data_IF_738366069372
#
_entry.id   IF_738366069372
#
_cell.length_a   1.000
_cell.length_b   1.000
_cell.length_c   1.000
_cell.angle_alpha   90.00
_cell.angle_beta   90.00
_cell.angle_gamma   90.00
#
_symmetry.space_group_name_H-M   'P 1'
#
loop_
_entity.id
_entity.type
_entity.pdbx_description
1 polymer ?
#
# COMPACT_ATOMS: atom_id res chain seq x y z
N UNK A 1 -12.25 -20.22 -8.86
CA UNK A 1 -11.16 -19.10 -8.81
C UNK A 1 -10.21 -19.65 -8.08
N UNK A 2 -9.31 -18.59 -8.72
CA UNK A 2 -7.95 -18.63 -8.28
C UNK A 2 -7.41 -17.74 -7.53
N UNK A 3 -6.98 -17.58 -6.17
CA UNK A 3 -6.52 -16.66 -4.95
C UNK A 3 -5.29 -16.94 -4.65
N UNK A 4 -3.95 -15.95 -4.91
CA UNK A 4 -3.02 -15.60 -4.58
C UNK A 4 -2.20 -14.77 -3.80
N UNK A 5 -1.50 -14.66 -2.71
CA UNK A 5 -1.30 -13.92 -1.46
C UNK A 5 -0.53 -14.53 -0.52
N UNK A 6 0.34 -13.69 0.22
CA UNK A 6 0.98 -14.43 1.45
C UNK A 6 0.83 -13.33 2.87
N UNK A 7 0.15 -14.82 3.49
CA UNK A 7 -0.59 -14.23 5.19
C UNK A 7 0.71 -13.75 6.04
N UNK A 8 2.05 -13.63 5.58
CA UNK A 8 2.55 -12.94 6.34
C UNK A 8 2.98 -11.52 6.10
N UNK A 9 2.41 -10.76 4.96
CA UNK A 9 1.90 -9.59 4.61
C UNK A 9 0.92 -9.09 5.40
N UNK A 10 0.78 -7.66 5.08
CA UNK A 10 -0.17 -7.05 5.79
C UNK A 10 -1.48 -7.47 5.57
N UNK A 11 -2.11 -7.42 6.77
CA UNK A 11 -3.68 -7.96 6.99
C UNK A 11 -4.48 -6.66 6.21
N UNK A 12 -6.02 -7.24 5.58
CA UNK A 12 -6.85 -6.33 5.18
C UNK A 12 -7.08 -5.16 6.02
N UNK A 13 -6.93 -3.89 5.61
CA UNK A 13 -7.19 -2.31 6.25
C UNK A 13 -8.60 -2.63 6.63
N UNK A 14 -8.94 -2.01 7.66
CA UNK A 14 -10.78 -2.71 8.08
C UNK A 14 -11.57 -3.11 8.07
N UNK A 15 -10.87 -4.38 7.86
CA UNK A 15 -11.45 -5.67 7.43
C UNK A 15 -10.80 -7.08 8.75
N UNK A 16 -11.50 -8.02 8.30
CA UNK A 16 -10.88 -9.24 9.43
C UNK A 16 -9.85 -10.45 8.42
N UNK A 17 -9.05 -10.50 8.78
CA UNK A 17 -8.52 -12.13 8.15
C UNK A 17 -8.92 -13.07 7.79
N UNK A 18 -8.99 -13.60 6.92
CA UNK A 18 -9.73 -14.94 6.33
C UNK A 18 -9.11 -16.40 7.63
N UNK A 19 -8.03 -16.04 8.18
CA UNK A 19 -7.72 -16.68 9.20
C UNK A 19 -8.01 -16.36 10.66
N UNK A 20 -8.71 -15.25 10.87
CA UNK A 20 -9.89 -14.95 11.96
C UNK A 20 -10.49 -16.09 12.68
N UNK A 21 -10.62 -15.82 13.67
CA UNK A 21 -11.23 -17.20 14.89
C UNK A 21 -12.65 -16.74 14.95
N UNK A 22 -12.99 -17.69 15.19
CA UNK A 22 -14.86 -18.35 14.72
C UNK A 22 -15.15 -17.43 16.16
N UNK A 23 -14.94 -16.95 16.95
CA UNK A 23 -14.97 -15.85 18.17
C UNK A 23 -15.31 -14.31 17.34
N UNK A 24 -14.32 -14.20 16.24
CA UNK A 24 -14.27 -13.06 15.94
C UNK A 24 -14.87 -13.08 14.60
N UNK A 25 -15.49 -14.16 13.22
CA UNK A 25 -16.38 -14.39 12.30
C UNK A 25 -16.92 -15.17 12.86
N UNK A 26 -18.59 -15.20 12.97
CA UNK A 26 -19.35 -16.20 13.06
C UNK A 26 -19.49 -17.49 12.23
N UNK A 27 -19.54 -18.99 11.94
CA UNK A 27 -19.52 -19.47 10.86
C UNK A 27 -20.56 -19.41 10.17
N UNK A 28 -22.26 -19.01 11.44
CA UNK A 28 -23.59 -18.88 11.27
C UNK A 28 -23.72 -17.83 11.01
N UNK A 29 -24.71 -17.50 9.45
CA UNK A 29 -25.88 -16.46 9.42
C UNK A 29 -27.14 -16.04 10.24
N UNK A 30 -27.23 -14.67 10.54
CA UNK A 30 -28.13 -15.08 11.22
C UNK A 30 -29.09 -13.34 11.04
N UNK A 31 -30.36 -13.56 10.47
CA UNK A 31 -30.88 -12.99 10.09
C UNK A 31 -30.76 -11.12 10.56
N UNK A 32 -29.79 -11.18 12.04
CA UNK A 32 -30.27 -10.14 12.81
C UNK A 32 -28.50 -9.61 12.92
N UNK A 33 -27.68 -9.69 11.60
CA UNK A 33 -26.34 -9.87 11.58
C UNK A 33 -26.36 -8.56 10.84
N UNK A 34 -24.84 -7.71 10.67
CA UNK A 34 -25.03 -6.30 9.69
C UNK A 34 -24.88 -6.49 8.31
N UNK A 35 -25.32 -6.28 7.27
CA UNK A 35 -24.51 -6.86 6.04
C UNK A 35 -22.70 -6.99 6.02
N UNK A 36 -22.15 -6.41 6.52
CA UNK A 36 -20.80 -6.49 6.83
C UNK A 36 -20.43 -7.44 7.12
N UNK A 37 -21.47 -8.04 8.18
CA UNK A 37 -20.43 -9.36 9.23
C UNK A 37 -21.44 -10.43 8.32
N UNK A 38 -22.54 -10.31 7.50
CA UNK A 38 -23.11 -11.75 6.94
C UNK A 38 -21.70 -11.99 5.93
N UNK A 39 -21.12 -10.64 5.03
CA UNK A 39 -20.45 -10.62 4.14
C UNK A 39 -19.04 -11.40 4.41
N UNK A 40 -18.54 -10.97 5.56
CA UNK A 40 -17.51 -11.62 6.64
C UNK A 40 -17.22 -13.26 6.60
N UNK A 41 -18.87 -13.28 6.89
CA UNK A 41 -18.85 -14.99 7.25
C UNK A 41 -19.31 -15.44 5.65
N UNK A 42 -19.55 -15.11 4.81
CA UNK A 42 -20.00 -15.94 3.47
C UNK A 42 -17.77 -16.03 3.14
N UNK A 43 -17.61 -14.68 2.60
CA UNK A 43 -16.27 -14.88 2.80
C UNK A 43 -15.14 -16.00 3.16
N UNK A 44 -15.60 -15.97 4.68
CA UNK A 44 -14.91 -17.83 5.40
C UNK A 44 -15.53 -18.37 5.03
N UNK A 45 -16.61 -18.89 4.97
CA UNK A 45 -17.53 -19.95 4.10
C UNK A 45 -16.75 -20.45 3.19
N UNK A 46 -16.44 -19.63 1.79
CA UNK A 46 -15.89 -19.80 0.45
C UNK A 46 -14.99 -20.25 0.82
N UNK A 47 -13.88 -19.50 1.88
CA UNK A 47 -12.37 -19.74 1.73
C UNK A 47 -12.18 -21.30 2.32
N UNK A 48 -13.14 -21.76 3.47
CA UNK A 48 -12.89 -22.86 3.99
C UNK A 48 -13.63 -24.11 2.68
N UNK A 49 -14.25 -23.91 1.79
CA UNK A 49 -13.84 -24.86 0.57
C UNK A 49 -13.24 -25.14 -0.26
N UNK A 50 -12.00 -24.16 -0.13
CA UNK A 50 -10.67 -24.37 -1.06
C UNK A 50 -9.92 -25.53 -0.73
N UNK A 51 -9.86 -26.59 -1.29
CA UNK A 51 -9.31 -27.85 -0.95
C UNK A 51 -7.76 -28.06 -1.79
N UNK A 52 -7.54 -27.08 -3.02
CA UNK A 52 -6.55 -26.96 -3.71
C UNK A 52 -6.01 -26.05 -3.05
N UNK A 53 -4.25 -26.22 -3.07
CA UNK A 53 -3.39 -25.34 -2.04
C UNK A 53 -2.04 -25.68 -2.99
N UNK A 54 -1.26 -24.18 -3.55
CA UNK A 54 0.22 -24.71 -4.20
C UNK A 54 1.07 -23.73 -3.62
N UNK A 55 1.69 -23.86 -2.34
CA UNK A 55 2.92 -23.36 -1.71
C UNK A 55 4.18 -23.13 -3.12
N UNK A 56 4.48 -22.05 -3.39
CA UNK A 56 6.11 -21.74 -4.09
C UNK A 56 6.75 -21.61 -3.22
N UNK A 57 8.19 -21.98 -3.25
CA UNK A 57 8.84 -22.34 -2.25
C UNK A 57 10.44 -21.21 -2.87
N UNK A 58 10.27 -21.18 -3.94
CA UNK A 58 11.50 -20.51 -4.33
C UNK A 58 11.14 -19.33 -4.63
N UNK A 59 12.26 -18.11 -3.89
CA UNK A 59 11.76 -16.44 -3.39
C UNK A 59 12.53 -15.85 -5.16
N UNK A 60 12.13 -15.61 -5.98
CA UNK A 60 12.44 -15.31 -7.04
C UNK A 60 13.21 -13.59 -6.84
N UNK A 61 13.12 -12.83 -5.73
CA UNK A 61 12.86 -11.77 -5.50
C UNK A 61 14.75 -11.19 -5.43
N UNK A 62 14.81 -12.47 -4.00
CA UNK A 62 16.64 -12.41 -3.78
C UNK A 62 17.01 -13.77 -4.46
N UNK A 63 17.54 -13.23 -5.92
CA UNK A 63 18.32 -14.78 -5.94
C UNK A 63 19.80 -14.82 -6.15
N UNK A 64 20.07 -13.24 -5.92
CA UNK A 64 21.83 -13.23 -5.37
C UNK A 64 21.95 -14.32 -3.83
N UNK A 65 23.15 -14.59 -4.16
CA UNK A 65 23.86 -16.03 -2.89
C UNK A 65 25.21 -15.55 -1.89
N UNK A 66 25.37 -14.41 -1.92
CA UNK A 66 26.04 -13.82 -0.99
C UNK A 66 25.72 -14.53 0.44
N UNK A 67 27.10 -14.49 1.22
CA UNK A 67 26.50 -14.76 2.76
C UNK A 67 25.93 -13.74 3.32
N UNK A 68 25.88 -12.78 2.70
CA UNK A 68 25.19 -11.32 3.11
C UNK A 68 23.03 -11.94 3.01
N UNK A 69 23.31 -11.81 1.42
CA UNK A 69 21.76 -12.21 1.07
C UNK A 69 21.38 -13.70 1.74
N UNK A 70 22.06 -14.51 1.92
CA UNK A 70 21.20 -15.70 2.98
C UNK A 70 21.33 -15.18 3.72
N UNK A 71 22.30 -14.48 5.01
CA UNK A 71 21.43 -14.09 6.16
C UNK A 71 20.55 -12.72 6.45
N UNK A 72 20.28 -12.05 5.35
CA UNK A 72 19.21 -11.37 4.50
C UNK A 72 17.56 -11.91 4.56
N UNK A 73 17.76 -13.43 3.77
CA UNK A 73 16.73 -14.42 3.46
C UNK A 73 16.39 -15.10 4.55
N UNK A 74 17.37 -15.42 5.61
CA UNK A 74 16.70 -15.90 7.04
C UNK A 74 16.31 -15.21 7.56
N UNK A 75 16.78 -14.08 7.76
CA UNK A 75 16.44 -13.10 8.23
C UNK A 75 14.51 -12.88 8.56
N UNK A 76 14.43 -12.50 6.81
CA UNK A 76 13.04 -12.69 6.44
C UNK A 76 12.26 -13.49 6.61
N UNK A 77 12.55 -14.82 6.65
CA UNK A 77 12.09 -16.36 6.64
C UNK A 77 11.20 -16.11 8.03
N UNK A 78 12.12 -15.98 9.10
CA UNK A 78 11.92 -15.98 10.01
C UNK A 78 11.07 -14.68 10.54
N UNK A 79 11.20 -13.44 10.65
CA UNK A 79 10.27 -11.79 10.69
C UNK A 79 8.86 -12.65 10.12
N UNK A 80 8.60 -13.32 8.86
CA UNK A 80 7.40 -13.95 8.78
C UNK A 80 6.58 -14.59 9.65
N UNK A 81 7.23 -15.01 10.23
CA UNK A 81 6.69 -15.78 11.48
C UNK A 81 6.92 -15.19 12.74
N UNK A 82 7.30 -13.65 13.01
CA UNK A 82 7.84 -13.07 14.12
C UNK A 82 8.69 -13.82 14.76
N UNK A 83 9.44 -14.61 14.10
CA UNK A 83 10.31 -15.63 15.06
C UNK A 83 11.87 -15.22 14.81
N UNK A 84 12.43 -14.30 14.72
CA UNK A 84 13.63 -13.55 14.51
C UNK A 84 14.63 -14.03 15.67
N UNK A 85 15.86 -14.60 15.49
CA UNK A 85 17.10 -14.92 16.46
C UNK A 85 17.68 -14.02 16.41
N UNK A 86 18.46 -14.06 18.01
CA UNK A 86 19.55 -12.96 18.13
C UNK A 86 20.16 -12.77 16.58
N UNK A 87 20.78 -13.70 15.90
CA UNK A 87 22.42 -13.74 14.82
C UNK A 87 20.91 -12.67 13.80
N UNK A 88 20.05 -12.80 13.41
CA UNK A 88 18.91 -12.16 12.90
C UNK A 88 18.76 -10.95 12.93
N UNK A 89 18.50 -10.34 14.66
CA UNK A 89 18.71 -9.02 14.95
C UNK A 89 19.85 -8.40 14.67
N UNK A 90 21.18 -8.75 14.83
CA UNK A 90 22.29 -8.41 15.60
C UNK A 90 22.97 -8.52 13.61
N UNK A 91 22.48 -9.00 12.57
CA UNK A 91 22.65 -9.10 11.32
C UNK A 91 21.78 -7.79 10.95
N UNK A 92 20.41 -7.36 11.36
CA UNK A 92 19.70 -6.42 10.67
C UNK A 92 19.88 -5.29 11.48
N UNK A 93 20.49 -4.87 12.60
CA UNK A 93 21.06 -3.89 13.00
C UNK A 93 22.27 -3.40 12.09
N UNK A 94 22.61 -4.22 11.27
CA UNK A 94 24.38 -4.09 10.59
C UNK A 94 23.52 -2.84 9.34
N UNK A 95 22.67 -3.20 9.06
CA UNK A 95 21.84 -2.38 7.92
C UNK A 95 21.06 -1.23 8.30
N UNK A 96 21.27 -1.11 9.46
CA UNK A 96 20.95 0.28 10.30
C UNK A 96 21.76 1.23 9.85
N UNK A 97 21.77 2.78 10.03
CA UNK A 97 22.38 3.51 9.44
C UNK A 97 23.48 4.16 10.75
N UNK A 98 24.77 3.67 10.27
CA UNK A 98 25.27 4.43 11.47
C UNK A 98 26.28 5.58 11.06
N UNK A 99 27.42 6.54 11.70
CA UNK A 99 28.47 6.94 11.62
C UNK A 99 29.48 6.17 11.74
N UNK A 100 29.40 4.91 12.13
CA UNK A 100 30.65 3.35 12.17
C UNK A 100 30.82 2.77 10.86
N UNK A 101 32.37 2.80 10.73
CA UNK A 101 32.44 2.13 9.67
C UNK A 101 31.73 0.33 9.34
N UNK A 102 32.11 0.35 8.03
CA UNK A 102 31.15 -0.71 7.31
C UNK A 102 29.97 -0.58 8.18
N UNK A 103 28.48 0.22 7.94
CA UNK A 103 27.37 0.48 7.65
C UNK A 103 27.01 1.28 6.74
N UNK A 104 25.67 0.94 6.35
CA UNK A 104 25.39 1.76 5.06
C UNK A 104 24.76 3.71 6.06
N UNK A 105 25.94 4.54 5.08
CA UNK A 105 25.73 5.43 4.67
C UNK A 105 24.64 6.65 3.81
N UNK A 106 23.74 6.98 4.29
CA UNK A 106 22.74 7.86 3.62
C UNK A 106 22.97 9.09 2.77
N UNK A 107 24.46 9.30 2.68
CA UNK A 107 25.30 10.44 2.15
C UNK A 107 25.51 9.89 0.71
N UNK A 108 25.35 8.70 0.30
CA UNK A 108 25.43 8.06 -1.06
C UNK A 108 24.94 8.23 -1.90
N UNK A 109 25.14 8.67 -2.87
CA UNK A 109 24.24 9.20 -4.22
C UNK A 109 23.47 8.32 -4.91
N UNK A 110 23.43 6.94 -4.33
CA UNK A 110 22.98 5.60 -4.61
C UNK A 110 21.41 6.07 -3.97
N UNK A 111 21.57 6.82 -3.05
CA UNK A 111 19.79 6.27 -1.70
C UNK A 111 19.07 7.85 -2.13
N UNK A 112 19.75 8.77 -2.97
CA UNK A 112 19.16 9.80 -3.12
C UNK A 112 17.76 9.87 -3.92
N UNK A 113 17.06 10.87 -3.69
CA UNK A 113 15.99 10.45 -4.75
C UNK A 113 14.75 9.04 -4.17
N UNK A 114 15.19 8.25 -3.70
CA UNK A 114 14.95 7.09 -3.06
C UNK A 114 13.66 6.67 -2.17
N UNK A 115 12.72 6.38 -2.83
CA UNK A 115 11.52 6.65 -1.83
C UNK A 115 11.40 5.53 -0.80
N UNK A 116 11.25 6.42 0.45
CA UNK A 116 11.32 5.63 1.73
C UNK A 116 10.07 4.85 2.28
N UNK A 117 10.39 3.69 2.17
CA UNK A 117 8.96 3.36 2.99
C UNK A 117 8.84 3.34 4.25
N UNK A 118 7.47 3.74 4.79
CA UNK A 118 7.33 3.96 6.36
C UNK A 118 5.66 3.50 6.67
N UNK A 119 5.64 2.91 7.34
CA UNK A 119 4.31 2.71 8.48
C UNK A 119 2.94 3.56 7.82
N UNK A 120 3.15 5.22 7.81
CA UNK A 120 1.74 5.75 8.18
C UNK A 120 1.42 6.77 7.21
N UNK A 121 0.73 7.60 6.77
CA UNK A 121 0.47 8.55 5.78
C UNK A 121 1.07 10.06 6.28
N UNK A 122 0.90 10.27 7.42
CA UNK A 122 1.62 11.44 7.85
C UNK A 122 3.17 12.03 8.43
N UNK A 123 3.72 10.83 8.06
CA UNK A 123 5.26 10.81 7.87
C UNK A 123 5.55 11.03 6.55
N UNK A 124 4.76 9.93 5.69
CA UNK A 124 4.84 9.97 4.36
C UNK A 124 4.66 11.15 3.84
N UNK A 125 3.85 12.19 3.85
CA UNK A 125 3.30 13.30 3.61
C UNK A 125 4.25 14.36 4.00
N UNK A 126 4.87 14.46 5.20
CA UNK A 126 6.29 15.36 5.70
C UNK A 126 6.93 14.74 4.67
N UNK A 127 7.57 13.24 4.62
CA UNK A 127 8.90 12.95 3.99
C UNK A 127 8.88 13.82 2.13
N UNK A 128 7.90 13.44 1.89
CA UNK A 128 7.57 13.77 0.37
C UNK A 128 7.78 15.47 0.39
N UNK A 129 6.99 16.19 0.98
CA UNK A 129 7.16 17.92 1.22
C UNK A 129 8.59 18.16 0.87
N UNK A 130 9.14 17.80 2.65
CA UNK A 130 10.80 18.01 2.53
C UNK A 130 11.67 17.12 1.07
N UNK A 131 11.09 16.37 0.84
CA UNK A 131 12.10 15.72 -0.29
C UNK A 131 11.81 16.32 -1.75
N UNK A 132 10.28 16.78 -1.79
CA UNK A 132 10.08 17.98 -2.98
C UNK A 132 11.21 18.91 -3.49
N UNK A 133 11.03 19.85 -2.18
CA UNK A 133 11.96 21.37 -1.34
C UNK A 133 13.29 20.49 -1.85
N UNK A 134 13.48 20.03 -1.20
CA UNK A 134 15.57 19.61 -1.31
C UNK A 134 15.45 19.00 -2.43
N UNK A 135 15.16 18.59 -3.73
CA UNK A 135 14.79 17.76 -5.04
C UNK A 135 15.27 19.19 -5.96
N UNK A 136 13.98 20.14 -5.51
CA UNK A 136 13.91 21.15 -6.51
C UNK A 136 15.14 22.37 -6.04
N UNK A 137 15.63 22.23 -4.86
CA UNK A 137 17.09 23.28 -4.37
C UNK A 137 18.35 22.55 -5.19
N UNK A 138 18.48 21.12 -5.12
CA UNK A 138 19.67 20.26 -5.77
C UNK A 138 19.42 19.99 -6.69
N UNK A 139 18.83 20.44 -7.94
CA UNK A 139 18.32 20.71 -9.29
C UNK A 139 17.99 22.24 -9.76
N UNK A 140 18.35 23.32 -8.84
CA UNK A 140 18.16 24.71 -9.43
C UNK A 140 17.04 24.68 -10.02
N UNK A 141 15.89 23.86 -9.34
CA UNK A 141 14.54 24.57 -10.37
C UNK A 141 13.65 25.06 -9.02
N UNK A 142 12.45 25.72 -9.20
CA UNK A 142 11.63 26.13 -8.77
C UNK A 142 9.88 25.25 -8.32
N UNK A 143 9.52 24.55 -7.49
CA UNK A 143 8.31 24.27 -7.74
C UNK A 143 7.29 25.04 -8.20
N UNK A 144 6.83 24.65 -8.62
CA UNK A 144 5.13 25.30 -9.20
C UNK A 144 3.98 24.50 -8.79
N UNK A 145 3.24 25.71 -7.84
CA UNK A 145 2.10 24.66 -7.50
C UNK A 145 1.19 24.51 -8.04
N UNK A 146 -0.03 23.70 -8.15
CA UNK A 146 -0.72 23.63 -8.75
C UNK A 146 -1.98 23.36 -7.42
N UNK A 147 -3.08 23.66 -7.51
CA UNK A 147 -4.67 23.59 -6.54
C UNK A 147 -5.57 23.12 -7.01
N UNK A 148 -5.53 22.34 -6.45
CA UNK A 148 -7.33 22.03 -6.94
C UNK A 148 -8.12 22.61 -6.97
N UNK A 149 -9.85 22.10 -7.57
CA UNK A 149 -11.07 22.72 -7.58
C UNK A 149 -11.53 22.32 -7.37
N UNK A 150 -12.32 22.30 -5.62
CA UNK A 150 -13.11 22.33 -5.08
C UNK A 150 -14.34 22.45 -4.99
N UNK A 151 -15.63 21.93 -5.04
CA UNK A 151 -16.95 22.37 -4.59
C UNK A 151 -17.92 21.91 -3.58
N UNK A 152 -18.65 22.11 -2.89
CA UNK A 152 -19.27 21.57 -2.23
C UNK A 152 -21.03 21.63 -2.43
N UNK A 153 -21.87 20.96 -2.02
CA UNK A 153 -23.18 20.41 -2.24
C UNK A 153 -23.64 21.86 -1.63
N UNK A 154 -24.88 22.81 -2.01
CA UNK A 154 -25.41 23.59 -0.87
C UNK A 154 -26.27 23.52 0.25
N UNK A 155 -26.41 22.07 0.32
CA UNK A 155 -27.06 21.72 1.69
C UNK A 155 -25.58 20.94 2.79
N UNK A 156 -24.47 20.67 2.34
CA UNK A 156 -23.74 20.59 3.53
C UNK A 156 -22.87 21.30 4.53
N UNK A 157 -24.17 21.47 4.99
CA UNK A 157 -23.99 22.73 6.25
C UNK A 157 -22.82 21.63 7.29
N UNK A 158 -22.00 22.12 8.43
CA UNK A 158 -21.66 21.96 9.19
C UNK A 158 -22.47 20.75 9.85
N UNK A 159 -22.31 19.37 9.48
CA UNK A 159 -23.28 18.13 10.36
C UNK A 159 -22.13 17.26 10.88
N UNK A 160 -22.67 17.19 12.16
CA UNK A 160 -21.97 16.61 13.37
C UNK A 160 -22.90 15.47 13.24
N UNK A 161 -23.72 14.83 12.84
CA UNK A 161 -25.04 14.08 12.50
C UNK A 161 -25.40 13.00 10.83
N UNK A 162 -24.93 12.21 10.84
CA UNK A 162 -25.52 11.27 9.45
C UNK A 162 -26.62 11.58 9.65
N UNK A 163 -26.97 12.30 8.05
CA UNK A 163 -28.37 12.37 7.98
C UNK A 163 -29.46 11.65 7.77
N UNK A 164 -30.16 11.40 8.66
CA UNK A 164 -31.72 10.60 8.16
C UNK A 164 -32.04 10.92 6.58
N UNK A 165 -32.69 9.35 6.21
CA UNK A 165 -33.63 9.29 5.20
C UNK A 165 -34.64 9.74 5.01
N UNK A 166 -34.79 11.21 4.42
CA UNK A 166 -35.68 12.10 4.15
C UNK A 166 -36.42 11.48 2.72
N UNK A 167 -37.12 10.65 2.81
CA UNK A 167 -37.79 11.04 1.20
C UNK A 167 -38.69 12.36 0.61
N UNK A 168 -37.83 12.88 -0.03
CA UNK A 168 -38.40 13.94 -0.83
C UNK A 168 -37.64 15.12 -1.92
N UNK A 169 -38.02 14.96 -3.11
CA UNK A 169 -37.51 16.05 -4.44
C UNK A 169 -36.36 15.64 -4.43
N UNK A 170 -36.16 15.66 -5.94
CA UNK A 170 -34.84 15.36 -6.62
C UNK A 170 -34.34 17.01 -6.90
N UNK A 171 -34.12 18.39 -5.99
CA UNK A 171 -33.58 19.55 -6.25
C UNK A 171 -32.19 19.33 -6.79
N UNK A 172 -32.06 19.67 -7.98
CA UNK A 172 -30.78 19.65 -8.68
C UNK A 172 -29.87 20.40 -7.79
N UNK A 173 -28.80 19.87 -7.09
CA UNK A 173 -27.61 20.61 -6.03
C UNK A 173 -26.72 21.21 -7.00
N UNK A 174 -26.86 22.47 -6.84
CA UNK A 174 -25.90 24.11 -7.52
C UNK A 174 -24.63 23.63 -6.90
N UNK A 175 -23.49 23.28 -7.17
CA UNK A 175 -22.38 23.28 -7.21
C UNK A 175 -21.65 24.89 -6.54
N UNK A 176 -21.90 24.83 -5.14
CA UNK A 176 -21.12 26.21 -4.73
C UNK A 176 -19.63 26.06 -4.40
N UNK A 177 -18.81 27.41 -4.86
CA UNK A 177 -17.31 27.56 -4.67
C UNK A 177 -16.90 27.54 -3.03
N UNK A 178 -16.07 27.46 -2.49
CA UNK A 178 -16.02 27.19 -0.43
C UNK A 178 -15.44 28.68 -0.89
N UNK A 179 -16.36 29.48 0.47
CA UNK A 179 -15.31 30.29 0.98
C UNK A 179 -14.06 30.86 1.02
N UNK A 180 -13.07 31.27 0.35
CA UNK A 180 -11.78 31.41 0.36
C UNK A 180 -10.47 31.37 1.86
N UNK A 181 -10.87 31.93 2.91
CA UNK A 181 -10.50 31.05 3.79
C UNK A 181 -10.08 28.90 4.32
N UNK A 182 -11.88 28.63 4.29
CA UNK A 182 -11.63 27.33 3.85
C UNK A 182 -10.89 26.30 2.69
N UNK A 183 -11.23 27.58 1.58
CA UNK A 183 -10.43 27.04 0.46
C UNK A 183 -9.12 26.84 0.53
N UNK A 184 -8.73 27.98 1.26
CA UNK A 184 -7.02 28.02 1.49
C UNK A 184 -6.69 26.68 2.61
N UNK A 185 -7.28 26.51 3.46
CA UNK A 185 -7.32 25.34 4.96
C UNK A 185 -6.90 23.76 3.96
N UNK A 186 -8.11 23.65 2.71
CA UNK A 186 -8.25 22.36 2.18
C UNK A 186 -6.74 21.93 1.51
N UNK A 187 -6.12 23.61 0.76
CA UNK A 187 -4.93 23.69 0.10
C UNK A 187 -3.63 23.33 0.99
N UNK A 188 -3.68 23.65 2.30
CA UNK A 188 -2.49 23.12 3.12
C UNK A 188 -2.67 22.45 3.65
N UNK A 189 -4.06 21.57 3.91
CA UNK A 189 -3.82 20.25 4.23
C UNK A 189 -3.25 18.99 3.66
N UNK A 190 -2.38 18.26 4.67
CA UNK A 190 -1.78 17.22 4.15
C UNK A 190 -2.37 16.12 3.07
N UNK A 191 -2.51 15.43 1.92
CA UNK A 191 -2.84 14.42 2.06
C UNK A 191 -3.32 13.15 2.81
N UNK A 192 -2.76 13.16 3.61
CA UNK A 192 -3.48 11.89 5.28
C UNK A 192 -4.77 12.84 5.86
N UNK A 193 -4.87 14.30 5.35
CA UNK A 193 -6.41 14.24 6.36
C UNK A 193 -7.24 14.81 5.26
N UNK A 194 -7.42 13.53 4.33
CA UNK A 194 -8.17 13.33 3.30
C UNK A 194 -8.39 11.46 3.89
N UNK A 195 -9.73 10.98 3.48
CA UNK A 195 -10.37 9.24 2.99
C UNK A 195 -9.34 9.21 2.01
N UNK A 196 -9.29 9.78 1.22
CA UNK A 196 -9.07 9.21 -0.64
C UNK A 196 -7.33 9.19 -0.80
N UNK A 197 -7.01 10.39 0.08
CA UNK A 197 -5.74 10.81 -0.06
C UNK A 197 -5.29 11.72 -1.28
N UNK A 198 -6.32 12.37 -1.48
CA UNK A 198 -6.07 13.46 -2.75
C UNK A 198 -5.37 14.80 -2.34
N UNK A 199 -4.36 14.93 -3.04
CA UNK A 199 -3.83 16.30 -2.22
C UNK A 199 -4.71 17.66 -2.74
N UNK A 200 -4.77 18.36 -1.85
CA UNK A 200 -5.56 20.06 -2.19
C UNK A 200 -4.64 20.79 -3.32
N UNK A 201 -2.93 20.78 -3.02
CA UNK A 201 -2.29 21.30 -3.19
C UNK A 201 -1.49 20.32 -4.01
N UNK A 202 -0.26 20.54 -5.34
CA UNK A 202 0.37 19.35 -5.83
C UNK A 202 1.81 20.34 -5.91
N UNK A 203 2.71 20.25 -5.17
CA UNK A 203 4.26 21.42 -5.40
C UNK A 203 5.13 20.30 -6.94
N UNK A 204 5.46 20.77 -7.79
CA UNK A 204 5.82 19.94 -8.73
C UNK A 204 6.81 20.60 -9.94
N UNK A 205 8.04 20.04 -9.89
CA UNK A 205 8.73 20.55 -11.04
C UNK A 205 9.26 19.25 -12.16
N UNK A 206 10.25 19.66 -12.86
CA UNK A 206 10.50 18.63 -13.66
C UNK A 206 11.42 17.16 -13.59
N UNK A 207 11.36 16.31 -13.79
CA UNK A 207 12.01 15.19 -12.61
C UNK A 207 11.82 14.73 -11.52
N UNK A 208 11.02 15.19 -10.93
CA UNK A 208 10.05 15.27 -9.58
C UNK A 208 9.50 13.67 -9.39
N UNK A 209 9.88 13.00 -8.61
CA UNK A 209 9.31 11.80 -8.62
C UNK A 209 8.43 11.43 -8.09
N UNK A 210 7.00 10.87 -8.29
CA UNK A 210 5.79 10.93 -8.69
C UNK A 210 5.16 9.69 -8.22
N UNK A 211 4.16 9.31 -7.74
CA UNK A 211 3.64 7.92 -7.72
C UNK A 211 1.68 8.15 -8.27
N UNK A 212 1.68 7.30 -8.81
CA UNK A 212 0.08 7.42 -9.48
C UNK A 212 -0.70 7.00 -8.53
N UNK A 213 -2.05 7.76 -8.11
CA UNK A 213 -2.81 7.04 -7.47
C UNK A 213 -3.85 6.77 -7.53
N UNK A 214 -4.32 6.40 -8.79
CA UNK A 214 -5.57 6.07 -9.52
C UNK A 214 -5.49 4.67 -10.89
N UNK A 215 -6.67 4.03 -10.61
CA UNK A 215 -6.10 3.04 -12.29
C UNK A 215 -7.13 3.91 -12.76
N UNK A 216 -6.54 4.45 -14.02
CA UNK A 216 -7.36 5.51 -15.09
C UNK A 216 -7.05 4.26 -16.47
N UNK A 217 -5.49 3.63 -16.80
CA UNK A 217 -5.77 2.57 -17.86
C UNK A 217 -4.70 1.87 -17.43
N UNK A 218 -5.02 0.47 -17.60
CA UNK A 218 -4.06 -0.64 -16.88
C UNK A 218 -3.55 -1.00 -18.54
N UNK A 219 -4.23 -0.46 -19.31
CA UNK A 219 -3.64 -1.12 -20.92
C UNK A 219 -2.20 -0.24 -20.91
N UNK A 220 -1.95 1.20 -20.38
CA UNK A 220 -1.32 2.03 -20.66
C UNK A 220 0.18 1.96 -19.30
N UNK A 221 -0.25 1.05 -18.14
CA UNK A 221 0.65 0.80 -17.14
C UNK A 221 0.08 2.04 -16.00
N UNK A 222 -0.92 3.15 -16.76
CA UNK A 222 -1.53 3.90 -15.50
C UNK A 222 -2.73 3.26 -14.35
N UNK A 223 -1.51 3.06 -13.14
CA UNK A 223 -2.21 2.13 -12.20
C UNK A 223 -1.85 3.12 -11.17
N UNK A 224 -2.69 2.26 -9.79
CA UNK A 224 -2.26 2.88 -9.06
C UNK A 224 -1.19 2.27 -7.96
N UNK A 225 0.12 3.03 -7.87
CA UNK A 225 1.10 2.34 -7.74
C UNK A 225 1.84 2.21 -7.91
N UNK A 226 1.80 2.21 -9.72
CA UNK A 226 3.07 2.90 -10.43
C UNK A 226 3.84 4.26 -10.40
N UNK A 227 5.19 4.25 -10.30
CA UNK A 227 6.18 5.11 -10.09
C UNK A 227 6.49 5.54 -11.39
N UNK A 228 6.78 6.99 -11.15
CA UNK A 228 6.99 7.92 -12.30
C UNK A 228 8.10 9.21 -12.21
N UNK A 229 8.11 10.22 -13.00
CA UNK A 229 8.83 11.40 -12.93
C UNK A 229 8.06 12.03 -13.75
N UNK A 230 8.08 13.77 -13.23
CA UNK A 230 7.36 14.65 -14.14
C UNK A 230 8.02 14.82 -15.35
N UNK A 231 7.70 14.78 -16.31
CA UNK A 231 8.14 15.21 -17.86
C UNK A 231 7.93 16.41 -18.29
N UNK A 232 6.40 17.00 -17.90
CA UNK A 232 6.09 17.86 -17.90
C UNK A 232 4.41 18.04 -17.59
N UNK A 233 3.66 19.42 -17.81
CA UNK A 233 2.17 19.78 -17.76
C UNK A 233 1.60 20.93 -18.14
N UNK A 234 0.57 20.63 -18.75
CA UNK A 234 -0.75 22.01 -18.54
C UNK A 234 -1.36 22.73 -18.06
N UNK A 235 -1.47 24.24 -18.07
CA UNK A 235 -2.47 23.93 -16.71
C UNK A 235 -3.70 24.81 -17.11
N UNK A 236 -4.14 25.08 -16.20
CA UNK A 236 -5.54 26.34 -16.57
C UNK A 236 -6.35 26.78 -15.08
N UNK A 237 -6.59 27.69 -15.30
CA UNK A 237 -7.38 28.74 -14.57
C UNK A 237 -8.34 28.26 -13.95
N UNK A 238 -8.61 28.01 -12.54
CA UNK A 238 -9.82 27.75 -11.67
C UNK A 238 -10.97 28.62 -11.25
N UNK A 239 -11.64 27.68 -10.64
CA UNK A 239 -12.60 29.09 -9.78
C UNK A 239 -13.00 29.90 -8.94
N UNK A 240 -11.16 29.95 -7.84
CA UNK A 240 -10.80 31.27 -7.64
C UNK A 240 -9.53 31.92 -8.05
N UNK A 241 -9.94 31.75 -9.62
CA UNK A 241 -8.24 32.44 -10.39
C UNK A 241 -7.29 31.76 -10.01
N UNK A 242 -7.26 30.37 -9.49
CA UNK A 242 -5.62 29.93 -8.26
C UNK A 242 -5.14 28.82 -9.93
N UNK A 243 -3.84 28.73 -9.86
CA UNK A 243 -3.22 27.89 -11.02
C UNK A 243 -3.65 26.50 -11.04
N UNK A 244 -4.19 26.00 -11.42
CA UNK A 244 -4.49 24.51 -11.40
C UNK A 244 -3.99 23.60 -12.70
N UNK A 245 -3.78 22.09 -12.40
CA UNK A 245 -2.96 21.26 -13.56
C UNK A 245 -3.86 20.43 -13.87
N UNK A 246 -3.90 20.62 -15.29
CA UNK A 246 -5.20 20.48 -16.10
C UNK A 246 -4.76 18.71 -16.61
N UNK A 247 -3.12 18.71 -16.96
CA UNK A 247 -2.70 17.67 -17.27
C UNK A 247 -1.06 17.66 -17.20
N UNK A 248 -1.32 16.34 -16.89
CA UNK A 248 0.37 16.04 -15.93
C UNK A 248 0.96 14.46 -16.97
N UNK A 249 1.94 14.95 -17.67
CA UNK A 249 3.09 13.89 -18.63
C UNK A 249 3.86 13.50 -17.17
N UNK A 250 3.78 12.13 -17.06
CA UNK A 250 4.49 11.10 -16.56
C UNK A 250 5.17 10.20 -17.01
N UNK A 251 6.66 10.18 -17.02
CA UNK A 251 7.49 9.70 -17.34
C UNK A 251 7.32 8.27 -16.43
N UNK A 252 6.91 7.14 -17.06
CA UNK A 252 6.94 5.91 -16.17
C UNK A 252 8.14 4.65 -15.41
N UNK A 253 8.68 4.64 -14.46
CA UNK A 253 9.80 4.42 -14.30
C UNK A 253 9.44 2.43 -14.62
N UNK A 254 10.10 1.76 -14.98
CA UNK A 254 10.18 0.41 -15.32
C UNK A 254 9.07 -0.60 -15.20
N UNK A 255 7.63 0.39 -16.14
CA UNK A 255 6.69 -0.05 -16.83
C UNK A 255 6.51 -2.14 -17.28
N UNK A 256 5.76 -2.58 -16.66
CA UNK A 256 5.19 -3.97 -16.97
C UNK A 256 5.61 -3.60 -18.24
N UNK A 257 5.06 -3.31 -19.27
CA UNK A 257 5.13 -3.16 -20.94
C UNK A 257 6.00 -2.06 -21.50
N UNK A 258 6.88 -1.56 -22.31
CA UNK A 258 7.25 -0.24 -22.86
C UNK A 258 5.51 0.18 -23.10
N UNK A 259 5.58 1.81 -23.06
CA UNK A 259 4.14 2.11 -23.93
C UNK A 259 4.75 3.52 -24.53
N UNK A 260 4.02 3.36 -25.85
CA UNK A 260 4.21 4.71 -26.52
C UNK A 260 3.15 5.78 -26.84
N UNK A 261 3.26 6.55 -26.56
CA UNK A 261 2.14 6.98 -27.02
C UNK A 261 2.29 8.05 -28.36
N UNK A 262 1.36 8.45 -29.29
CA UNK A 262 2.04 9.16 -30.53
C UNK A 262 2.11 10.54 -29.95
N UNK A 263 3.24 10.98 -30.38
CA UNK A 263 3.49 12.62 -30.59
C UNK A 263 4.51 12.61 -29.03
N UNK A 264 4.41 11.78 -28.31
CA UNK A 264 4.82 11.05 -26.56
C UNK A 264 6.07 10.93 -26.94
N UNK A 265 7.02 11.36 -25.74
CA UNK A 265 8.67 10.58 -25.72
C UNK A 265 7.90 9.39 -25.08
N UNK A 266 8.75 7.87 -25.20
CA UNK A 266 8.90 6.66 -24.58
C UNK A 266 8.60 6.32 -23.49
N UNK A 267 7.36 5.23 -22.68
CA UNK A 267 7.19 5.80 -21.49
C UNK A 267 6.35 6.94 -20.82
N UNK A 268 6.67 8.27 -21.34
CA UNK A 268 5.52 9.30 -21.43
C UNK A 268 4.15 9.23 -21.41
N UNK A 269 3.67 9.24 -20.22
CA UNK A 269 1.75 8.96 -20.44
C UNK A 269 1.09 10.58 -19.76
N UNK A 270 0.10 10.76 -20.68
CA UNK A 270 -1.31 12.10 -19.85
C UNK A 270 -1.69 11.40 -19.05
N UNK A 271 -1.93 12.71 -17.67
CA UNK A 271 -2.88 11.97 -17.04
C UNK A 271 -3.25 13.04 -16.73
N UNK A 272 -5.15 13.43 -16.52
CA UNK A 272 -5.50 14.71 -16.25
C UNK A 272 -6.58 14.52 -15.27
N UNK A 273 -6.91 15.51 -14.62
CA UNK A 273 -7.70 15.94 -13.69
C UNK A 273 -9.06 15.19 -13.54
N UNK A 274 -9.22 14.48 -12.77
CA UNK A 274 -10.20 13.69 -12.42
C UNK A 274 -11.12 14.61 -10.76
N UNK A 275 -12.12 14.32 -11.19
CA UNK A 275 -13.55 15.11 -10.47
C UNK A 275 -13.87 13.56 -9.49
N UNK A 276 -13.68 14.07 -7.76
CA UNK A 276 -14.20 12.76 -6.86
C UNK A 276 -14.37 13.45 -5.48
N UNK A 277 -15.39 12.92 -4.95
CA UNK A 277 -15.92 12.93 -3.43
C UNK A 277 -14.95 12.79 -2.65
N UNK A 278 -14.38 13.69 -1.64
CA UNK A 278 -13.56 13.28 -0.45
C UNK A 278 -14.43 13.64 0.58
N UNK A 279 -13.65 13.20 1.86
CA UNK A 279 -14.30 13.69 2.70
C UNK A 279 -12.75 14.25 3.83
N UNK A 280 -12.89 15.53 3.96
CA UNK A 280 -11.35 15.90 4.13
C UNK A 280 -11.58 16.27 5.72
N UNK A 281 -10.96 16.33 6.41
CA UNK A 281 -10.66 16.64 8.38
C UNK A 281 -10.48 17.87 8.34
N UNK A 282 -10.48 18.74 8.73
CA UNK A 282 -10.52 20.63 9.25
C UNK A 282 -9.11 20.15 10.23
N UNK A 283 -8.58 21.69 10.78
CA UNK A 283 -7.72 21.82 11.89
C UNK A 283 -8.63 21.50 13.15
N UNK A 284 -10.00 22.29 13.15
CA UNK A 284 -11.00 22.04 14.00
C UNK A 284 -11.36 20.65 14.25
N UNK A 285 -10.98 19.61 13.90
CA UNK A 285 -11.72 18.17 14.20
C UNK A 285 -13.17 17.94 13.09
N UNK A 286 -13.17 18.99 12.17
CA UNK A 286 -14.61 18.86 11.55
C UNK A 286 -14.46 18.66 10.17
N UNK A 287 -15.61 17.15 9.84
CA UNK A 287 -15.69 16.79 8.63
C UNK A 287 -16.05 17.16 7.65
N UNK A 288 -15.63 17.27 6.32
CA UNK A 288 -16.44 18.31 5.32
C UNK A 288 -16.28 17.36 4.03
N UNK A 289 -17.56 17.08 3.39
CA UNK A 289 -17.49 16.65 2.39
C UNK A 289 -17.45 17.49 0.97
N UNK A 290 -16.46 17.17 0.49
CA UNK A 290 -16.26 17.94 -1.13
C UNK A 290 -16.31 17.21 -1.96
N UNK A 291 -15.83 18.05 -3.74
CA UNK A 291 -16.04 17.53 -4.50
C UNK A 291 -14.54 18.04 -5.17
N UNK A 292 -13.35 16.99 -5.53
CA UNK A 292 -12.48 17.61 -5.63
C UNK A 292 -11.83 17.61 -6.70
N UNK A 293 -11.23 18.53 -7.52
CA UNK A 293 -11.43 17.77 -9.05
C UNK A 293 -9.37 18.15 -9.06
N UNK A 294 -8.36 17.15 -9.50
CA UNK A 294 -7.36 17.23 -9.51
C UNK A 294 -6.69 16.34 -10.03
N UNK A 295 -5.67 16.49 -10.36
CA UNK A 295 -4.43 15.00 -11.17
C UNK A 295 -4.18 14.02 -9.72
N UNK A 296 -4.42 12.85 -9.87
CA UNK A 296 -3.99 11.61 -8.82
C UNK A 296 -2.63 11.28 -9.01
N UNK A 297 -1.95 12.19 -8.42
CA UNK A 297 -0.59 11.66 -8.11
C UNK A 297 -0.03 12.21 -7.11
N UNK A 298 0.82 11.74 -5.85
CA UNK A 298 1.82 12.53 -5.32
C UNK A 298 3.38 12.48 -5.16
N UNK A 299 3.83 13.04 -4.84
CA UNK A 299 5.28 12.85 -5.09
C UNK A 299 5.94 11.83 -3.91
N UNK A 300 6.59 11.15 -4.26
CA UNK A 300 7.18 10.21 -4.21
C UNK A 300 8.75 9.82 -3.63
N UNK A 301 9.28 10.21 -2.62
CA UNK A 301 10.11 10.49 -1.55
C UNK A 301 9.86 9.46 -0.70
N UNK A 302 8.35 9.18 -0.45
CA UNK A 302 8.39 8.16 0.50
C UNK A 302 6.88 7.82 -0.11
N UNK A 303 6.58 6.13 0.67
CA UNK A 303 5.29 5.71 0.11
C UNK A 303 5.11 4.80 1.71
N UNK A 304 3.96 4.41 1.36
CA UNK A 304 3.61 3.40 2.75
C UNK A 304 3.68 2.41 2.69
N UNK A 305 3.83 1.22 3.23
CA UNK A 305 4.32 -0.07 3.20
C UNK A 305 2.93 -1.17 2.65
N UNK A 306 1.71 -0.37 2.82
CA UNK A 306 0.60 -0.98 2.19
C UNK A 306 1.35 -0.19 0.51
N UNK A 307 1.65 0.87 0.19
CA UNK A 307 1.75 1.10 -0.86
C UNK A 307 3.22 0.22 -1.73
N UNK A 308 3.90 -0.38 -0.98
CA UNK A 308 4.91 -0.56 -1.14
C UNK A 308 4.98 -2.32 -1.69
N UNK A 309 3.39 -2.95 -0.80
CA UNK A 309 3.25 -4.53 -1.44
C UNK A 309 3.20 -4.94 -2.55
N UNK A 310 4.23 -5.93 -2.94
CA UNK A 310 4.16 -6.36 -3.86
C UNK A 310 5.26 -6.07 -4.97
N UNK A 311 6.14 -5.01 -4.89
CA UNK A 311 7.16 -3.80 -5.56
C UNK A 311 8.30 -4.73 -5.11
N UNK A 312 9.63 -4.87 -6.07
CA UNK A 312 10.83 -5.54 -5.77
C UNK A 312 11.31 -3.89 -6.12
N UNK A 313 12.36 -3.91 -5.72
CA UNK A 313 13.50 -2.62 -5.01
C UNK A 313 15.01 -2.91 -5.49
N UNK A 314 15.73 -2.51 -6.04
CA UNK A 314 17.27 -2.30 -6.39
C UNK A 314 17.98 -1.78 -5.01
N UNK A 315 17.37 -0.54 -4.70
CA UNK A 315 17.84 0.07 -3.61
C UNK A 315 16.37 0.14 -2.66
N UNK A 316 16.39 -0.08 -1.29
CA UNK A 316 15.14 -0.07 -0.74
C UNK A 316 15.54 0.34 1.10
N UNK A 317 15.05 1.99 1.27
CA UNK A 317 15.47 2.28 2.44
C UNK A 317 13.89 2.18 2.84
N UNK A 318 14.23 1.74 4.00
CA UNK A 318 12.81 1.84 4.72
C UNK A 318 12.94 1.99 6.38
N UNK A 319 11.72 2.80 6.76
CA UNK A 319 11.68 3.13 8.00
C UNK A 319 11.17 2.61 9.12
N UNK A 320 11.54 1.67 9.89
CA UNK A 320 10.92 0.45 10.88
C UNK A 320 10.74 1.38 12.08
N UNK A 321 10.57 2.63 12.42
CA UNK A 321 10.57 3.24 14.17
C UNK A 321 8.71 2.75 14.17
N UNK A 322 8.25 3.27 12.91
CA UNK A 322 6.83 3.15 13.44
C UNK A 322 5.80 1.99 12.80
N UNK A 323 6.68 1.63 12.53
CA UNK A 323 6.26 -0.33 11.99
C UNK A 323 5.13 -0.32 13.31
N UNK A 324 3.98 -1.06 13.13
CA UNK A 324 2.75 -1.31 14.26
C UNK A 324 3.44 -3.19 14.46
N UNK A 325 3.88 -3.64 13.57
CA UNK A 325 3.69 -5.25 13.59
C UNK A 325 4.94 -5.99 12.95
N UNK A 326 5.14 -7.16 13.06
CA UNK A 326 5.85 -8.28 12.01
C UNK A 326 5.25 -7.88 10.48
N UNK A 327 4.10 -8.11 10.69
CA UNK A 327 3.47 -7.80 8.90
C UNK A 327 4.26 -6.29 8.21
N UNK A 328 4.41 -4.78 8.40
CA UNK A 328 4.56 -4.30 8.43
C UNK A 328 5.91 -4.08 8.07
N UNK A 329 6.57 -4.71 9.27
CA UNK A 329 8.35 -5.45 9.02
C UNK A 329 8.75 -5.81 7.72
N UNK A 330 8.37 -7.35 8.04
CA UNK A 330 8.31 -8.02 6.93
C UNK A 330 7.77 -7.58 5.35
N UNK A 331 7.12 -7.08 5.42
CA UNK A 331 6.14 -6.21 4.32
C UNK A 331 7.52 -5.28 3.51
N UNK A 332 7.60 -4.53 4.36
CA UNK A 332 8.61 -2.92 4.08
C UNK A 332 10.45 -3.55 3.74
N UNK A 333 10.90 -4.63 4.67
CA UNK A 333 11.82 -4.94 4.60
C UNK A 333 12.29 -6.31 2.93
N UNK A 334 11.45 -7.03 2.76
CA UNK A 334 10.90 -8.11 1.53
C UNK A 334 11.12 -7.46 0.18
N UNK A 335 10.55 -6.19 0.16
CA UNK A 335 10.74 -5.76 -1.17
C UNK A 335 11.77 -5.55 -1.66
N UNK A 336 13.20 -5.95 -1.20
CA UNK A 336 14.58 -5.10 -1.02
C UNK A 336 14.73 -6.93 -2.18
N UNK A 337 15.65 -6.37 -3.45
CA UNK A 337 16.24 -7.89 -4.32
C UNK A 337 18.01 -7.84 -3.32
N UNK A 338 18.41 -7.19 -2.55
CA UNK A 338 19.77 -7.65 -2.16
C UNK A 338 19.68 -7.08 -0.64
N UNK A 339 20.69 -7.72 0.07
CA UNK A 339 21.29 -7.22 1.50
C UNK A 339 21.75 -5.92 1.16
N UNK A 340 22.87 -5.65 0.20
CA UNK A 340 23.47 -4.75 0.10
C UNK A 340 22.91 -3.35 -0.20
N UNK A 341 21.53 -3.50 -1.21
CA UNK A 341 20.45 -2.28 -1.40
C UNK A 341 19.40 -1.76 -0.31
N UNK A 342 19.90 -3.00 0.76
CA UNK A 342 18.98 -2.52 2.21
C UNK A 342 19.18 -1.79 3.37
N UNK A 343 18.70 -0.23 3.16
CA UNK A 343 19.18 0.77 4.62
C UNK A 343 17.73 0.50 5.42
N UNK A 344 18.24 0.29 6.73
CA UNK A 344 16.65 0.81 7.82
C UNK A 344 17.27 2.17 8.37
N UNK A 345 16.52 2.98 8.27
CA UNK A 345 17.15 4.49 8.59
C UNK A 345 16.84 4.57 10.09
N UNK A 346 16.63 4.06 11.05
CA UNK A 346 16.49 3.98 12.64
C UNK A 346 16.48 2.74 13.11
N UNK A 347 16.29 3.01 14.18
CA UNK A 347 16.24 1.19 15.48
C UNK A 347 14.95 0.65 15.02
N UNK A 348 14.93 -0.40 15.24
CA UNK A 348 13.57 -1.65 15.16
C UNK A 348 13.29 -2.34 16.46
N UNK A 349 12.19 -2.54 16.76
CA UNK A 349 11.59 -3.17 17.91
C UNK A 349 11.46 -4.49 17.81
N UNK A 350 12.72 -5.18 18.14
CA UNK A 350 12.82 -6.50 18.15
C UNK A 350 11.73 -7.15 18.83
N UNK A 351 11.28 -6.92 19.72
CA UNK A 351 9.82 -7.72 20.47
C UNK A 351 8.81 -7.77 19.37
N UNK A 352 8.44 -6.96 18.54
CA UNK A 352 7.65 -7.01 17.22
C UNK A 352 7.82 -7.94 16.34
N UNK A 353 9.21 -8.53 16.23
CA UNK A 353 9.82 -9.72 15.17
C UNK A 353 10.18 -10.90 15.76
N UNK A 354 9.95 -11.00 17.20
CA UNK A 354 10.53 -12.18 18.24
C UNK A 354 9.33 -12.70 18.80
N UNK A 355 8.22 -12.43 19.09
CA UNK A 355 7.34 -12.88 20.12
C UNK A 355 6.48 -14.39 19.78
N UNK A 356 7.06 -14.18 18.04
CA UNK A 356 5.84 -15.63 17.33
C UNK A 356 4.78 -14.70 16.98
N UNK A 357 3.92 -15.55 16.15
CA UNK A 357 2.63 -15.49 15.42
C UNK A 357 1.15 -15.83 16.33
N UNK A 358 0.26 -15.37 16.04
CA UNK A 358 -1.01 -15.38 17.03
C UNK A 358 -1.32 -16.77 16.41
N UNK A 359 -1.92 -17.61 17.20
CA UNK A 359 -2.52 -18.96 17.02
C UNK A 359 -3.09 -19.43 15.79
N UNK A 360 -3.98 -18.22 15.60
CA UNK A 360 -5.11 -18.71 14.86
C UNK A 360 -4.13 -18.78 13.32
N UNK A 361 -3.62 -17.75 12.90
CA UNK A 361 -2.62 -17.50 11.76
C UNK A 361 -1.60 -18.87 11.76
N UNK A 362 -1.04 -18.96 12.60
CA UNK A 362 -0.11 -20.30 13.18
C UNK A 362 -0.82 -21.49 12.54
N UNK A 363 -2.21 -21.85 13.04
CA UNK A 363 -3.25 -22.91 12.48
C UNK A 363 -3.38 -22.62 11.13
N UNK A 364 -3.61 -21.70 10.17
CA UNK A 364 -3.72 -21.33 9.09
C UNK A 364 -2.64 -21.66 8.22
N UNK A 365 -1.58 -21.60 8.59
CA UNK A 365 -0.22 -22.05 8.00
C UNK A 365 0.35 -23.64 7.98
N UNK A 366 -0.33 -23.91 8.87
CA UNK A 366 -0.30 -25.75 8.98
C UNK A 366 -0.99 -26.22 8.29
N UNK A 367 -2.36 -25.64 8.02
CA UNK A 367 -3.42 -26.53 7.41
C UNK A 367 -3.01 -26.07 5.80
N UNK A 368 -2.38 -24.85 5.18
CA UNK A 368 -2.18 -24.73 4.21
C UNK A 368 -1.08 -25.80 3.83
N UNK A 369 0.03 -26.18 4.43
CA UNK A 369 1.23 -26.86 4.15
C UNK A 369 1.12 -28.55 4.10
N UNK A 370 -0.74 -28.41 4.68
CA UNK A 370 -0.72 -30.03 4.42
C UNK A 370 -1.60 -30.22 3.69
N UNK A 371 -2.91 -29.12 3.26
CA UNK A 371 -3.42 -28.97 1.76
C UNK A 371 -2.41 -28.66 0.51
N UNK A 372 -1.41 -28.17 0.83
CA UNK A 372 -0.14 -28.48 -0.57
C UNK A 372 0.27 -29.72 -0.35
N UNK A 373 0.53 -30.31 0.57
CA UNK A 373 0.95 -31.70 0.46
C UNK A 373 -0.13 -33.06 -0.19
N UNK A 374 -1.42 -32.78 -0.10
CA UNK A 374 -2.87 -33.03 -0.55
C UNK A 374 -2.48 -33.00 -2.20
N UNK A 375 -2.43 -31.76 -2.39
CA UNK A 375 -2.28 -31.34 -3.92
C UNK A 375 -1.44 -31.32 -4.60
N UNK A 376 0.13 -31.98 -3.82
CA UNK A 376 1.14 -32.61 -4.68
C UNK A 376 0.79 -33.90 -4.88
N UNK A 377 0.95 -34.71 -3.83
CA UNK A 377 -0.02 -36.18 -3.71
C UNK A 377 -0.98 -36.77 -5.36
N UNK A 378 -2.09 -35.67 -4.98
CA UNK A 378 -3.32 -35.65 -6.16
C UNK A 378 -3.02 -35.91 -7.28
N UNK A 379 -1.58 -34.57 -7.56
CA UNK A 379 -1.41 -34.31 -8.60
C UNK A 379 -0.09 -35.80 -9.26
N UNK A 380 0.49 -36.14 -8.42
CA UNK A 380 1.60 -37.51 -8.73
C UNK A 380 0.56 -38.35 -9.02
N UNK A 381 -0.71 -38.26 -8.20
CA UNK A 381 -1.28 -39.76 -8.13
C UNK A 381 -0.84 -41.11 -7.04
N UNK A 382 -0.23 -40.09 -6.45
CA UNK A 382 0.06 -40.51 -4.77
C UNK A 382 -0.67 -41.39 -3.74
N UNK A 383 -1.70 -39.66 -4.02
CA UNK A 383 -3.26 -39.26 -2.83
C UNK A 383 -4.27 -40.83 -3.12
N UNK A 384 -3.86 -41.55 -1.94
CA UNK A 384 -5.32 -42.73 -1.76
C UNK A 384 -6.46 -42.20 -2.15
N UNK A 385 -7.51 -43.03 -2.56
CA UNK A 385 -8.89 -42.60 -3.00
C UNK A 385 -9.48 -42.42 -1.44
N UNK A 386 -9.18 -43.19 0.00
CA UNK A 386 -9.83 -42.57 1.34
C UNK A 386 -9.75 -41.53 1.33
N UNK A 387 -8.74 -41.07 0.94
CA UNK A 387 -8.35 -39.37 1.35
C UNK A 387 -9.55 -38.34 0.63
N UNK A 388 -10.24 -38.07 1.21
CA UNK A 388 -11.74 -37.37 0.69
C UNK A 388 -12.17 -36.11 1.47
N UNK A 389 -12.59 -35.30 1.15
CA UNK A 389 -13.63 -33.92 1.96
C UNK A 389 -13.73 -33.02 1.16
N UNK A 390 -15.55 -32.62 1.33
CA UNK A 390 -15.77 -31.45 0.46
C UNK A 390 -15.24 -30.55 0.85
N UNK A 391 -14.81 -29.84 1.82
CA UNK A 391 -14.18 -28.43 2.51
C UNK A 391 -13.08 -29.36 3.17
N UNK A 392 -11.84 -27.40 3.21
CA UNK A 392 -10.66 -28.09 3.81
C UNK A 392 -10.82 -28.81 5.34
N UNK A 393 -11.65 -28.80 6.40
CA UNK A 393 -11.31 -29.60 7.68
C UNK A 393 -11.97 -31.20 7.45
N UNK A 394 -12.49 -31.49 6.65
CA UNK A 394 -12.55 -32.92 6.15
C UNK A 394 -11.96 -33.91 5.22
N UNK A 395 -11.33 -32.72 4.30
CA UNK A 395 -10.43 -33.21 4.08
C UNK A 395 -8.85 -33.34 4.44
N UNK A 396 -8.45 -32.53 5.24
CA UNK A 396 -7.48 -32.62 6.19
C UNK A 396 -7.40 -33.64 6.97
N UNK A 397 -8.37 -33.75 7.45
CA UNK A 397 -9.13 -34.63 8.77
C UNK A 397 -8.75 -36.16 8.25
N UNK A 398 -8.86 -36.71 6.96
CA UNK A 398 -9.46 -37.75 6.01
C UNK A 398 -7.57 -38.07 5.68
N UNK A 399 -6.83 -36.96 5.42
CA UNK A 399 -5.45 -37.13 5.08
C UNK A 399 -4.68 -37.61 6.71
N UNK A 400 -5.05 -36.56 7.02
CA UNK A 400 -4.62 -37.09 8.94
C UNK A 400 -4.83 -38.81 9.32
N UNK A 401 -5.66 -39.17 9.26
CA UNK A 401 -6.00 -40.25 9.45
C UNK A 401 -5.30 -41.64 8.79
N UNK A 402 -5.06 -40.88 7.53
CA UNK A 402 -4.44 -42.02 6.33
C UNK A 402 -2.85 -42.23 6.64
N UNK A 403 -2.42 -41.05 6.86
CA UNK A 403 -0.98 -40.56 6.83
C UNK A 403 -0.69 -41.39 8.75
#
# INVERSE_FOLDING_TARGET
MIVAGDFGQLPPVNAKPLYSPDSTVSPIIHAKQSILDQKNTIGKIIWQQITTVVILKQNMRQTAETADDVRFRTALTNMRFAACTNADLQYLESRTISKRDNRPNFSNLEFRNVSIITAFNAPKDKINELGSHKFAEETGQVLTSFYSNDTVADNAGDSQRKPKNVRGRQTVKLKTTLPPNRQQQLWDAHPSFTETHIAGKLDLCVGLPVMIRNNEATELCITKGQEGRVAGWTEATGNHDQRILDTLFVELIDPPKTIQVPDLPRNVVAITKTSKKVWCMLPDDMSLQITREQVLVLPNFAMTDYSSQGKTRAINVVDLNNCPNHFSYYTALSRSSTSAGTIILQGMDAHKITRGIHGSLRQEFRELEILNEISRLRYEGDLPLTVRGWNRRELIRSFRVWK
#
